data_IF_227197676860
#
_entry.id   IF_227197676860
#
_cell.length_a   1.000
_cell.length_b   1.000
_cell.length_c   1.000
_cell.angle_alpha   90.00
_cell.angle_beta   90.00
_cell.angle_gamma   90.00
#
_symmetry.space_group_name_H-M   'P 1'
#
loop_
_entity.id
_entity.type
_entity.pdbx_description
1 polymer ?
#
# COMPACT_ATOMS: atom_id res chain seq x y z
N UNK A 1 39.14 39.65 44.00
CA UNK A 1 37.31 39.60 43.20
C UNK A 1 37.80 38.30 42.26
N UNK A 2 36.97 37.31 42.61
CA UNK A 2 36.64 36.13 41.44
C UNK A 2 35.09 36.37 41.10
N UNK A 3 35.17 36.20 39.71
CA UNK A 3 33.86 36.46 38.94
C UNK A 3 33.43 34.87 39.13
N UNK A 4 32.28 34.50 39.35
CA UNK A 4 31.75 33.38 39.30
C UNK A 4 30.75 33.83 37.87
N UNK A 5 31.13 32.49 37.06
CA UNK A 5 30.50 32.39 35.72
C UNK A 5 29.14 31.16 35.63
N UNK A 6 28.03 31.99 35.82
CA UNK A 6 26.91 31.09 35.77
C UNK A 6 26.36 30.17 34.50
N UNK A 7 26.55 29.18 33.99
CA UNK A 7 26.14 28.68 32.54
C UNK A 7 24.71 28.16 32.92
N UNK A 8 24.08 28.94 32.39
CA UNK A 8 22.48 28.48 32.28
C UNK A 8 22.34 27.22 31.24
N UNK A 9 22.28 26.04 31.55
CA UNK A 9 21.80 25.07 30.89
C UNK A 9 20.22 25.13 30.21
N UNK A 10 20.05 25.66 29.12
CA UNK A 10 19.11 25.38 28.41
C UNK A 10 18.11 23.85 28.10
N UNK A 11 17.86 23.75 28.80
CA UNK A 11 17.04 21.98 28.51
C UNK A 11 15.54 23.05 27.24
N UNK A 12 16.09 22.29 26.48
CA UNK A 12 15.11 21.99 25.66
C UNK A 12 13.96 21.11 25.60
N UNK A 13 13.14 21.29 26.30
CA UNK A 13 11.99 20.02 26.49
C UNK A 13 11.34 20.05 24.72
N UNK A 14 11.69 18.63 24.15
CA UNK A 14 11.81 18.24 23.00
C UNK A 14 10.40 17.88 23.46
N UNK A 15 9.32 18.58 23.08
CA UNK A 15 7.47 17.96 23.41
C UNK A 15 7.31 17.21 22.10
N UNK A 16 6.87 15.62 22.52
CA UNK A 16 6.66 14.53 21.29
C UNK A 16 5.52 15.78 20.13
N UNK A 17 6.28 15.17 18.82
CA UNK A 17 5.00 16.05 17.87
C UNK A 17 3.71 15.17 18.36
N UNK A 18 2.56 15.54 18.51
CA UNK A 18 1.79 15.28 18.71
C UNK A 18 1.12 13.85 17.19
N UNK A 19 1.11 12.72 17.48
CA UNK A 19 0.43 11.78 16.55
C UNK A 19 -0.29 11.96 15.79
N UNK A 20 -0.30 12.15 14.74
CA UNK A 20 -1.63 12.61 14.02
C UNK A 20 -2.68 11.55 14.32
N UNK A 21 -3.88 11.71 14.13
CA UNK A 21 -5.08 10.76 14.06
C UNK A 21 -4.51 9.78 12.86
N UNK A 22 -4.51 8.46 13.16
CA UNK A 22 -4.35 7.62 12.27
C UNK A 22 -5.61 7.18 10.99
N UNK A 23 -5.05 7.27 9.81
CA UNK A 23 -6.26 6.93 8.71
C UNK A 23 -6.80 5.53 8.84
N UNK A 24 -8.08 5.64 9.78
CA UNK A 24 -8.94 4.51 9.47
C UNK A 24 -9.30 3.70 7.80
N UNK A 25 -9.56 2.64 7.37
CA UNK A 25 -9.67 2.60 6.30
C UNK A 25 -10.49 0.78 5.98
N UNK A 26 -11.10 0.07 5.24
CA UNK A 26 -11.69 -0.69 5.19
C UNK A 26 -11.60 -1.19 3.37
N UNK A 27 -11.56 -2.65 3.64
CA UNK A 27 -11.34 -3.23 2.37
C UNK A 27 -12.65 -4.20 2.28
N UNK A 28 -13.78 -4.33 1.36
CA UNK A 28 -15.05 -4.42 0.95
C UNK A 28 -15.70 -3.99 1.73
N UNK A 29 -17.35 -4.06 2.25
CA UNK A 29 -18.26 -3.50 2.59
C UNK A 29 -18.17 -2.36 3.53
N UNK A 30 -18.16 -0.92 3.33
CA UNK A 30 -17.45 0.10 3.64
C UNK A 30 -19.06 0.26 4.65
N UNK A 31 -20.64 -0.07 4.01
CA UNK A 31 -21.66 0.48 4.96
C UNK A 31 -21.90 -0.47 5.91
N UNK A 32 -21.80 -1.72 5.68
CA UNK A 32 -22.06 -2.70 7.23
C UNK A 32 -21.13 -2.96 7.80
N UNK A 33 -19.52 -2.34 7.29
CA UNK A 33 -18.45 -2.22 8.64
C UNK A 33 -18.69 -1.28 9.42
N UNK A 34 -19.34 -0.08 9.15
CA UNK A 34 -19.83 1.58 9.85
C UNK A 34 -20.71 0.56 11.14
N UNK A 35 -21.93 -0.04 10.14
CA UNK A 35 -22.88 -0.14 11.29
C UNK A 35 -22.50 -1.10 12.14
N UNK A 36 -21.83 -2.30 11.65
CA UNK A 36 -20.62 -2.89 12.50
C UNK A 36 -19.92 -2.80 13.86
N UNK A 37 -19.05 -1.31 13.19
CA UNK A 37 -18.07 -1.20 14.40
C UNK A 37 -18.09 0.34 14.89
N UNK A 38 -18.95 0.92 13.88
CA UNK A 38 -19.33 2.38 14.34
C UNK A 38 -18.29 3.00 13.91
N UNK A 39 -17.06 2.39 13.15
CA UNK A 39 -15.90 3.40 12.37
C UNK A 39 -16.29 4.22 11.19
N UNK A 40 -16.03 5.21 11.33
CA UNK A 40 -16.15 6.07 10.00
C UNK A 40 -14.92 6.27 9.14
N UNK A 41 -14.58 5.33 8.31
CA UNK A 41 -13.34 4.92 7.43
C UNK A 41 -13.20 5.52 6.36
N UNK A 42 -11.96 6.35 6.78
CA UNK A 42 -11.28 7.25 5.71
C UNK A 42 -10.59 6.92 4.30
N UNK A 43 -10.28 5.54 4.59
CA UNK A 43 -9.82 5.14 2.98
C UNK A 43 -10.66 3.76 2.86
N UNK A 44 -11.09 3.94 1.87
CA UNK A 44 -11.39 2.21 0.94
C UNK A 44 -10.38 1.64 0.09
N UNK A 45 -10.11 0.74 0.24
CA UNK A 45 -9.54 -0.27 -0.31
C UNK A 45 -9.89 -0.78 -1.39
N UNK A 46 -9.84 -0.73 -2.53
CA UNK A 46 -10.75 -1.40 -3.92
C UNK A 46 -9.66 -2.28 -4.66
N UNK A 47 -10.10 -3.08 -5.01
CA UNK A 47 -9.01 -3.93 -6.30
C UNK A 47 -9.69 -3.92 -7.69
N UNK A 48 -8.22 -3.44 -8.37
CA UNK A 48 -8.69 -3.14 -10.14
C UNK A 48 -7.84 -4.23 -10.67
N UNK A 49 -8.20 -4.80 -11.75
CA UNK A 49 -7.46 -6.11 -12.26
C UNK A 49 -7.06 -4.97 -13.84
N UNK A 50 -6.13 -5.57 -14.64
CA UNK A 50 -5.08 -4.71 -15.13
C UNK A 50 -6.45 -4.24 -16.61
N UNK A 51 -6.24 -3.33 -17.25
CA UNK A 51 -7.36 -2.71 -18.05
C UNK A 51 -8.44 -2.75 -18.04
N UNK A 52 -9.04 -3.34 -16.42
CA UNK A 52 -10.27 -2.88 -16.70
C UNK A 52 -10.81 -1.91 -16.35
N UNK A 53 -12.22 -1.57 -17.31
CA UNK A 53 -12.73 -0.11 -17.53
C UNK A 53 -12.10 0.45 -18.71
N UNK A 54 -11.40 -0.34 -19.33
CA UNK A 54 -10.80 0.78 -21.03
C UNK A 54 -11.58 0.59 -21.54
N UNK A 55 -12.60 -0.38 -21.98
CA UNK A 55 -13.87 -0.18 -22.69
C UNK A 55 -15.07 0.70 -22.15
N UNK A 56 -15.06 0.93 -20.69
CA UNK A 56 -16.54 1.52 -19.95
C UNK A 56 -15.83 2.81 -19.92
N UNK A 57 -16.96 3.99 -20.21
CA UNK A 57 -16.97 5.29 -20.16
C UNK A 57 -16.95 5.53 -18.77
N UNK A 58 -16.33 6.44 -18.32
CA UNK A 58 -16.13 6.58 -16.66
C UNK A 58 -15.87 5.77 -15.54
N UNK A 59 -15.74 4.63 -15.78
CA UNK A 59 -15.25 3.43 -15.00
C UNK A 59 -14.75 4.06 -14.23
N UNK A 60 -13.04 4.16 -14.96
CA UNK A 60 -12.05 4.75 -14.25
C UNK A 60 -11.78 6.04 -13.03
N UNK A 61 -13.02 6.37 -13.45
CA UNK A 61 -13.32 7.50 -12.73
C UNK A 61 -13.79 7.43 -11.29
N UNK A 62 -14.69 6.41 -11.70
CA UNK A 62 -15.67 6.03 -10.59
C UNK A 62 -14.67 5.34 -9.75
N UNK A 63 -13.49 4.28 -10.32
CA UNK A 63 -12.66 4.20 -8.58
C UNK A 63 -12.14 5.35 -7.94
N UNK A 64 -12.10 6.34 -8.20
CA UNK A 64 -11.80 7.11 -7.22
C UNK A 64 -13.39 7.79 -6.79
N UNK A 65 -14.19 8.22 -7.13
CA UNK A 65 -15.39 8.99 -6.18
C UNK A 65 -16.10 7.54 -5.92
N UNK A 66 -16.27 6.78 -5.97
CA UNK A 66 -16.97 6.03 -5.27
C UNK A 66 -16.24 5.29 -4.08
N UNK A 67 -15.29 4.82 -4.18
CA UNK A 67 -14.12 4.44 -2.81
C UNK A 67 -13.77 5.26 -2.09
N UNK A 68 -14.73 6.14 -1.35
CA UNK A 68 -14.88 6.81 -0.29
C UNK A 68 -14.19 8.32 -0.42
N UNK A 69 -13.69 9.37 1.41
CA UNK A 69 -13.04 10.15 0.55
C UNK A 69 -11.57 9.88 0.27
N UNK A 70 -10.93 9.18 0.31
CA UNK A 70 -9.35 8.89 0.27
C UNK A 70 -9.61 6.76 -0.25
N UNK A 71 -9.75 7.52 -1.60
CA UNK A 71 -9.79 6.05 -2.52
C UNK A 71 -7.90 5.22 -2.10
N UNK A 72 -8.40 3.90 -1.92
CA UNK A 72 -6.84 3.49 -2.07
C UNK A 72 -6.98 2.31 -2.92
N UNK A 73 -6.12 2.58 -4.12
CA UNK A 73 -6.47 1.69 -5.61
C UNK A 73 -5.75 0.55 -5.32
N UNK A 74 -5.37 -1.18 -5.47
CA UNK A 74 -4.78 -2.20 -5.77
C UNK A 74 -4.67 -2.26 -7.46
N UNK A 75 -3.47 -1.85 -8.19
CA UNK A 75 -3.52 -2.48 -9.28
C UNK A 75 -2.93 -3.38 -9.57
N UNK A 76 -3.78 -4.52 -10.22
CA UNK A 76 -3.17 -5.91 -10.12
C UNK A 76 -2.74 -6.20 -11.47
N UNK A 77 -1.92 -7.26 -12.19
CA UNK A 77 -1.48 -7.55 -13.52
C UNK A 77 -1.79 -8.48 -14.11
N UNK A 78 -3.30 -8.94 -13.17
CA UNK A 78 -4.55 -9.89 -13.49
C UNK A 78 -5.05 -9.28 -14.47
N UNK A 79 -5.73 -10.45 -15.64
CA UNK A 79 -7.22 -9.94 -16.53
C UNK A 79 -8.20 -10.73 -15.81
N UNK A 80 -9.34 -9.74 -16.15
CA UNK A 80 -11.01 -10.09 -15.23
C UNK A 80 -10.97 -11.76 -15.86
N UNK A 81 -10.55 -12.55 -16.76
CA UNK A 81 -10.43 -13.99 -17.11
C UNK A 81 -9.23 -14.95 -16.52
N UNK A 82 -8.55 -14.34 -15.75
CA UNK A 82 -7.38 -15.36 -14.67
C UNK A 82 -6.38 -15.30 -14.91
N UNK A 83 -6.30 -14.85 -15.99
CA UNK A 83 -4.64 -15.20 -16.88
C UNK A 83 -4.12 -13.59 -16.31
N UNK A 84 -2.33 -13.40 -16.70
CA UNK A 84 -1.90 -12.43 -16.50
C UNK A 84 -1.95 -11.37 -18.09
N UNK A 85 -2.24 -10.74 -18.08
CA UNK A 85 -2.45 -9.54 -18.87
C UNK A 85 -1.25 -8.77 -19.14
N UNK A 86 -0.07 -8.36 -18.54
CA UNK A 86 1.10 -7.65 -18.47
C UNK A 86 2.23 -8.69 -17.85
N UNK A 87 3.33 -9.10 -17.86
CA UNK A 87 4.51 -9.17 -16.86
C UNK A 87 5.18 -7.60 -16.66
N UNK A 88 5.72 -7.79 -15.56
CA UNK A 88 6.51 -6.62 -15.01
C UNK A 88 7.27 -6.22 -16.25
N UNK A 89 8.10 -7.10 -16.32
CA UNK A 89 8.94 -6.60 -17.89
C UNK A 89 8.28 -5.75 -19.17
N UNK A 90 7.07 -6.13 -19.30
CA UNK A 90 6.13 -5.51 -20.38
C UNK A 90 5.91 -4.25 -19.40
N UNK A 91 5.57 -3.80 -18.15
CA UNK A 91 5.05 -2.39 -18.19
C UNK A 91 6.55 -1.72 -17.87
N UNK A 92 8.19 -2.22 -17.48
CA UNK A 92 9.00 -1.80 -17.75
C UNK A 92 9.36 -1.35 -18.98
N UNK A 93 8.70 -1.91 -19.90
CA UNK A 93 9.16 -1.74 -21.32
C UNK A 93 7.82 -0.80 -22.20
N UNK A 94 6.57 -0.06 -20.86
CA UNK A 94 6.05 0.89 -21.07
C UNK A 94 4.46 0.14 -22.31
N UNK A 95 5.12 -1.25 -22.17
CA UNK A 95 3.14 -1.79 -22.81
C UNK A 95 1.97 -1.36 -22.33
N UNK A 96 2.55 -0.94 -20.70
CA UNK A 96 1.30 -0.60 -19.21
C UNK A 96 0.64 1.00 -19.81
N UNK A 97 1.40 1.94 -20.54
CA UNK A 97 1.62 3.31 -20.29
C UNK A 97 0.03 3.90 -20.62
N UNK A 98 -0.66 3.82 -21.53
CA UNK A 98 -1.90 4.21 -21.85
C UNK A 98 -2.63 3.99 -20.81
N UNK A 99 -2.90 2.77 -19.83
CA UNK A 99 -3.89 2.17 -19.03
C UNK A 99 -3.38 2.94 -17.81
N UNK A 100 -2.14 2.98 -17.08
CA UNK A 100 -1.44 3.30 -16.36
C UNK A 100 -1.99 5.13 -16.31
N UNK A 101 -1.93 5.87 -17.38
CA UNK A 101 -1.56 7.54 -17.81
C UNK A 101 -3.13 7.55 -17.52
N UNK A 102 -4.05 6.65 -17.50
CA UNK A 102 -5.75 6.89 -17.80
C UNK A 102 -6.21 6.90 -16.32
N UNK A 103 -5.15 5.95 -15.58
CA UNK A 103 -5.46 5.87 -14.09
C UNK A 103 -4.66 7.29 -13.36
N UNK A 104 -3.64 7.79 -13.67
CA UNK A 104 -3.36 9.02 -13.19
C UNK A 104 -4.44 10.05 -13.36
N UNK A 105 -4.66 10.58 -14.66
CA UNK A 105 -5.42 10.86 -15.20
C UNK A 105 -7.33 11.47 -14.77
N UNK A 106 -7.58 10.20 -14.22
CA UNK A 106 -8.60 10.44 -13.29
C UNK A 106 -7.91 10.35 -12.02
N UNK A 107 -7.44 9.95 -11.10
CA UNK A 107 -6.74 10.84 -9.83
C UNK A 107 -6.67 12.02 -9.84
N UNK A 108 -5.96 12.94 -11.07
CA UNK A 108 -6.33 14.12 -11.04
C UNK A 108 -7.28 14.77 -11.11
N UNK A 109 -8.42 14.42 -11.98
CA UNK A 109 -9.55 15.04 -11.63
C UNK A 109 -10.28 14.87 -10.59
N UNK A 110 -9.98 14.04 -9.88
CA UNK A 110 -10.40 13.81 -8.66
C UNK A 110 -10.26 14.42 -7.11
N UNK A 111 -8.62 15.05 -8.13
CA UNK A 111 -8.38 16.32 -7.26
C UNK A 111 -8.44 16.18 -5.45
N UNK A 112 -8.35 14.96 -5.30
CA UNK A 112 -8.03 14.89 -3.56
C UNK A 112 -7.03 13.41 -3.10
N UNK A 113 -7.06 13.69 -1.94
CA UNK A 113 -5.86 12.51 -1.72
C UNK A 113 -6.66 11.57 -2.12
N UNK A 114 -5.62 10.50 -2.64
CA UNK A 114 -5.58 8.79 -3.16
C UNK A 114 -4.21 8.41 -2.75
N UNK A 115 -4.79 6.63 -2.48
CA UNK A 115 -3.39 5.82 -2.49
C UNK A 115 -3.40 4.73 -4.14
N UNK A 116 -1.99 4.96 -4.54
CA UNK A 116 -2.38 3.84 -5.51
C UNK A 116 -1.10 3.07 -4.99
N UNK A 117 -1.66 1.65 -4.99
CA UNK A 117 -0.93 0.47 -4.36
C UNK A 117 -1.15 -0.66 -5.28
N UNK A 118 0.61 -0.30 -6.21
CA UNK A 118 0.52 -1.34 -7.37
C UNK A 118 1.54 -2.63 -7.12
N UNK A 119 0.88 -3.96 -7.89
CA UNK A 119 1.51 -4.52 -7.28
C UNK A 119 1.57 -5.11 -6.14
N UNK A 120 0.97 -5.22 -5.10
CA UNK A 120 0.74 -5.38 -3.96
C UNK A 120 1.64 -7.36 -3.30
N UNK A 121 2.24 -7.04 -2.38
CA UNK A 121 2.76 -8.72 -2.01
C UNK A 121 3.05 -9.66 -3.18
N UNK A 122 4.25 -8.49 -3.88
CA UNK A 122 5.11 -8.67 -4.84
C UNK A 122 6.01 -9.92 -4.65
N UNK A 123 6.46 -10.28 -3.19
CA UNK A 123 7.52 -11.56 -2.55
C UNK A 123 5.96 -12.49 -2.29
N UNK A 124 4.81 -12.44 -2.52
CA UNK A 124 4.19 -13.73 -2.69
C UNK A 124 3.59 -14.37 -3.84
N UNK A 125 3.85 -15.68 -4.09
CA UNK A 125 3.67 -16.63 -5.15
C UNK A 125 2.29 -16.89 -6.02
N UNK A 126 1.33 -16.49 -4.75
CA UNK A 126 -0.41 -16.00 -5.46
C UNK A 126 0.05 -15.42 -6.34
N UNK A 127 0.89 -13.89 -6.45
CA UNK A 127 0.79 -12.60 -7.34
C UNK A 127 1.38 -13.34 -8.54
N UNK A 128 0.41 -13.00 -10.49
CA UNK A 128 1.96 -13.47 -10.96
C UNK A 128 2.56 -12.61 -11.24
N UNK A 129 3.00 -11.02 -10.77
CA UNK A 129 4.09 -10.56 -10.86
C UNK A 129 5.17 -10.89 -9.98
N UNK A 130 5.07 -11.95 -9.08
CA UNK A 130 6.16 -12.47 -7.50
C UNK A 130 7.67 -13.50 -8.94
N UNK A 131 8.57 -13.15 -8.48
CA UNK A 131 9.47 -13.78 -9.19
C UNK A 131 9.70 -15.61 -9.23
N UNK A 132 9.01 -15.88 -7.82
CA UNK A 132 9.14 -17.19 -7.75
C UNK A 132 7.95 -17.93 -7.60
N UNK A 133 7.56 -19.27 -8.22
CA UNK A 133 6.36 -20.12 -7.43
C UNK A 133 6.57 -20.73 -6.25
N UNK A 134 5.40 -21.50 -6.03
CA UNK A 134 5.55 -21.69 -4.54
C UNK A 134 6.58 -22.87 -4.20
N UNK A 135 6.64 -23.40 -5.06
CA UNK A 135 8.11 -24.08 -5.14
C UNK A 135 9.48 -23.95 -5.08
N UNK A 136 10.01 -22.37 -5.03
CA UNK A 136 11.08 -21.61 -4.67
C UNK A 136 11.77 -21.57 -6.63
N UNK A 137 10.82 -22.61 -7.45
CA UNK A 137 11.71 -22.01 -8.94
C UNK A 137 11.30 -20.77 -9.81
N UNK A 138 12.17 -20.27 -10.16
CA UNK A 138 12.55 -18.87 -10.70
C UNK A 138 11.19 -18.40 -12.10
N UNK A 139 10.31 -18.07 -12.05
CA UNK A 139 9.21 -17.41 -13.18
C UNK A 139 10.05 -17.29 -14.59
N UNK A 140 11.38 -16.80 -14.42
CA UNK A 140 12.15 -16.40 -15.46
C UNK A 140 12.23 -14.60 -15.83
N UNK A 141 12.82 -14.25 -16.48
CA UNK A 141 13.53 -13.51 -16.54
C UNK A 141 12.36 -11.81 -16.90
N UNK A 142 11.43 -12.30 -17.16
CA UNK A 142 9.76 -10.89 -17.35
C UNK A 142 9.63 -10.61 -15.69
N UNK A 143 9.90 -11.60 -14.89
CA UNK A 143 8.99 -11.47 -13.69
C UNK A 143 10.47 -11.42 -12.67
N UNK A 144 11.74 -11.38 -13.16
CA UNK A 144 12.69 -10.66 -11.99
C UNK A 144 12.51 -10.13 -11.23
N UNK A 145 12.79 -9.48 -10.48
CA UNK A 145 12.55 -8.51 -8.93
C UNK A 145 13.47 -6.97 -9.71
N UNK A 146 14.45 -7.41 -10.83
CA UNK A 146 15.07 -6.46 -11.02
C UNK A 146 13.81 -5.75 -12.58
N UNK A 147 13.04 -6.14 -13.13
CA UNK A 147 11.97 -6.00 -13.57
C UNK A 147 10.77 -5.48 -12.85
N UNK A 148 10.29 -5.98 -11.73
CA UNK A 148 9.60 -5.67 -11.30
C UNK A 148 10.29 -4.25 -10.67
N UNK A 149 11.25 -4.31 -9.71
CA UNK A 149 11.67 -2.78 -9.62
C UNK A 149 11.78 -1.86 -10.88
N UNK A 150 11.88 -2.00 -11.81
CA UNK A 150 11.89 -1.05 -12.78
C UNK A 150 10.41 -0.83 -13.68
N UNK A 151 9.43 -1.28 -13.26
CA UNK A 151 8.10 -1.65 -13.43
C UNK A 151 7.41 -0.62 -12.53
N UNK A 152 7.35 -1.20 -11.07
CA UNK A 152 7.14 -0.20 -10.11
C UNK A 152 7.45 1.25 -10.61
N UNK A 153 8.98 1.50 -10.59
CA UNK A 153 9.77 2.44 -10.82
C UNK A 153 8.97 3.66 -11.85
N UNK A 154 8.21 2.89 -13.28
CA UNK A 154 7.67 3.53 -14.51
C UNK A 154 6.11 3.93 -13.44
N UNK A 155 5.61 3.26 -12.95
CA UNK A 155 4.30 3.50 -12.34
C UNK A 155 4.14 4.54 -11.14
N UNK A 156 4.92 5.12 -10.88
CA UNK A 156 5.62 5.69 -9.72
C UNK A 156 5.59 7.27 -10.14
N UNK A 157 6.32 7.18 -11.94
CA UNK A 157 6.32 8.59 -12.74
C UNK A 157 5.35 8.78 -13.37
N UNK A 158 4.50 7.86 -13.64
CA UNK A 158 3.45 7.66 -14.35
C UNK A 158 2.21 8.31 -13.43
N UNK A 159 2.36 8.28 -12.14
CA UNK A 159 1.21 8.44 -10.95
C UNK A 159 1.39 9.49 -11.00
N UNK A 160 2.85 9.81 -10.27
CA UNK A 160 3.05 11.79 -10.34
C UNK A 160 2.79 12.58 -10.85
N UNK A 161 2.91 11.98 -12.42
CA UNK A 161 2.80 13.26 -13.82
C UNK A 161 4.00 13.88 -13.96
N UNK A 162 3.39 14.69 -14.66
CA UNK A 162 4.69 16.03 -15.40
C UNK A 162 4.58 15.99 -16.79
N UNK A 163 5.68 16.69 -17.31
CA UNK A 163 5.48 17.07 -18.70
C UNK A 163 6.21 15.70 -19.32
N UNK A 164 5.96 15.69 -20.42
CA UNK A 164 6.37 14.10 -21.08
C UNK A 164 7.92 14.56 -20.81
N UNK A 165 8.37 15.52 -21.24
CA UNK A 165 9.71 15.57 -21.60
C UNK A 165 10.16 15.01 -20.34
N UNK A 166 9.94 15.94 -18.85
CA UNK A 166 10.81 15.29 -17.60
C UNK A 166 10.39 13.94 -17.32
N UNK A 167 9.32 13.36 -17.62
CA UNK A 167 9.25 11.74 -17.04
C UNK A 167 10.05 10.99 -18.24
N UNK A 168 10.00 11.15 -19.35
CA UNK A 168 11.66 10.29 -20.10
C UNK A 168 12.66 10.85 -20.11
N UNK A 169 13.11 12.12 -19.08
CA UNK A 169 14.47 12.07 -18.80
C UNK A 169 14.51 11.45 -17.71
N UNK A 170 13.69 11.65 -16.85
CA UNK A 170 13.59 10.82 -15.13
C UNK A 170 13.63 9.16 -15.76
N UNK A 171 13.41 8.56 -17.15
CA UNK A 171 13.02 7.29 -17.40
C UNK A 171 14.60 7.06 -18.13
N UNK A 172 14.87 7.86 -19.21
CA UNK A 172 16.51 7.72 -19.27
C UNK A 172 17.64 7.56 -18.35
N UNK A 173 17.62 8.27 -17.24
CA UNK A 173 18.83 8.19 -16.36
C UNK A 173 18.63 7.10 -15.71
N UNK A 174 17.69 5.85 -15.38
CA UNK A 174 17.27 4.85 -15.03
C UNK A 174 17.40 3.71 -16.12
N UNK A 175 17.78 4.16 -17.36
CA UNK A 175 18.01 2.85 -18.58
C UNK A 175 16.69 2.22 -18.95
N UNK A 176 15.59 3.20 -18.84
CA UNK A 176 14.01 2.52 -19.41
C UNK A 176 13.97 3.21 -20.84
N UNK A 177 13.16 2.76 -21.39
CA UNK A 177 12.39 3.43 -22.54
C UNK A 177 11.49 4.75 -22.09
N UNK A 178 11.04 5.88 -23.12
CA UNK A 178 10.51 6.77 -23.23
C UNK A 178 8.77 6.17 -22.67
N UNK A 179 8.48 7.00 -22.21
CA UNK A 179 6.71 6.88 -22.38
C UNK A 179 6.04 6.41 -23.59
N UNK A 180 5.20 5.76 -23.86
CA UNK A 180 4.53 4.94 -25.29
C UNK A 180 3.32 5.42 -25.21
N UNK A 181 3.16 6.96 -24.99
CA UNK A 181 1.92 8.01 -25.38
C UNK A 181 2.94 9.11 -25.45
N UNK A 182 1.40 10.26 -26.06
CA UNK A 182 1.48 11.62 -26.57
C UNK A 182 1.16 12.14 -25.70
N UNK A 183 1.99 13.40 -24.97
CA UNK A 183 1.43 14.30 -24.38
C UNK A 183 1.62 14.56 -22.88
N UNK A 184 1.43 15.39 -22.66
CA UNK A 184 1.97 15.49 -20.79
C UNK A 184 1.23 14.43 -19.79
N UNK A 185 1.22 14.46 -19.08
CA UNK A 185 0.29 13.42 -17.76
C UNK A 185 0.44 14.58 -17.09
N UNK A 186 -1.15 15.38 -16.62
CA UNK A 186 -1.24 16.01 -15.32
C UNK A 186 -0.28 15.89 -13.77
N UNK A 187 0.25 16.71 -13.40
CA UNK A 187 0.90 16.13 -11.68
C UNK A 187 0.11 16.08 -10.69
N UNK A 188 -0.09 14.96 -10.28
CA UNK A 188 -0.85 14.64 -9.17
C UNK A 188 -0.01 14.47 -7.44
N UNK A 189 0.49 16.01 -7.24
CA UNK A 189 0.84 15.85 -5.80
C UNK A 189 0.20 15.34 -4.60
N UNK A 190 -1.01 15.17 -4.90
CA UNK A 190 -2.49 14.39 -3.79
C UNK A 190 -2.02 12.52 -4.22
N UNK A 191 -1.71 12.22 -4.59
CA UNK A 191 -1.51 10.85 -4.83
C UNK A 191 0.21 10.22 -4.31
N UNK A 192 -0.39 9.32 -3.24
CA UNK A 192 0.49 8.69 -3.05
C UNK A 192 1.08 6.98 -3.69
N UNK A 193 2.15 6.58 -3.43
CA UNK A 193 2.09 5.59 -4.20
C UNK A 193 2.63 4.67 -3.27
N UNK A 194 2.17 3.64 -2.98
CA UNK A 194 2.49 2.62 -1.89
C UNK A 194 3.18 1.68 -2.41
N UNK A 195 4.42 0.99 -1.82
CA UNK A 195 4.96 -0.31 -2.38
C UNK A 195 5.01 -1.17 -1.06
N UNK A 196 4.17 -2.18 -1.18
CA UNK A 196 3.50 -3.15 0.19
C UNK A 196 3.47 -4.34 -0.18
N UNK A 197 5.15 -4.78 0.00
CA UNK A 197 5.27 -6.20 0.32
C UNK A 197 4.31 -6.91 1.51
N UNK A 198 4.75 -8.41 1.71
CA UNK A 198 4.22 -9.16 2.55
C UNK A 198 6.09 -8.90 3.50
N UNK A 199 6.09 -8.93 4.55
CA UNK A 199 6.60 -8.67 5.47
C UNK A 199 8.10 -9.87 5.70
N UNK A 200 7.14 -10.99 5.18
CA UNK A 200 7.99 -12.05 4.76
C UNK A 200 8.14 -12.27 3.21
N UNK A 201 8.96 -13.55 2.55
CA UNK A 201 8.75 -13.90 1.33
C UNK A 201 7.85 -15.09 1.33
N UNK A 202 7.19 -15.66 0.39
CA UNK A 202 6.28 -16.68 0.27
C UNK A 202 6.66 -17.29 -1.59
N UNK A 203 7.81 -18.16 -1.85
CA UNK A 203 7.86 -18.98 -1.06
C UNK A 203 9.27 -18.22 -0.31
N UNK A 204 9.72 -18.51 0.73
CA UNK A 204 10.42 -17.91 1.94
C UNK A 204 12.37 -18.45 1.44
N UNK A 205 12.89 -17.26 0.51
CA UNK A 205 13.80 -17.63 -0.34
C UNK A 205 14.72 -15.81 0.06
N UNK A 206 15.76 -15.60 0.35
CA UNK A 206 16.59 -14.60 0.40
C UNK A 206 16.40 -14.05 -0.80
N UNK A 207 16.30 -14.65 -1.95
CA UNK A 207 16.16 -13.52 -3.58
C UNK A 207 14.56 -13.19 -3.22
N UNK A 208 13.72 -13.35 -2.46
CA UNK A 208 12.23 -13.44 -2.59
C UNK A 208 12.45 -12.39 -2.08
N UNK A 209 12.75 -12.22 -1.01
CA UNK A 209 12.72 -11.05 0.62
C UNK A 209 12.17 -9.50 0.01
N UNK A 210 11.08 -9.27 0.85
CA UNK A 210 11.09 -7.71 0.57
C UNK A 210 11.80 -6.85 -0.28
N UNK A 211 13.11 -6.42 0.29
CA UNK A 211 14.35 -5.67 0.00
C UNK A 211 14.55 -5.90 -2.07
N UNK A 212 14.35 -7.41 -1.84
CA UNK A 212 14.64 -7.67 -3.64
C UNK A 212 13.99 -6.84 -4.59
N UNK A 213 12.31 -6.65 -4.06
CA UNK A 213 11.68 -5.68 -4.75
C UNK A 213 11.65 -4.67 -4.67
N UNK A 214 12.61 -3.86 -3.83
CA UNK A 214 12.39 -2.65 -3.12
C UNK A 214 12.49 -1.41 -4.21
N UNK A 215 11.68 -0.80 -5.17
CA UNK A 215 12.28 -0.09 -6.36
C UNK A 215 13.41 1.33 -5.64
N UNK A 216 13.53 1.54 -4.37
CA UNK A 216 14.35 3.09 -3.83
C UNK A 216 13.94 4.04 -3.54
N UNK A 217 13.79 4.70 -2.27
CA UNK A 217 13.12 6.00 -1.79
C UNK A 217 13.00 7.09 -2.23
N UNK A 218 13.37 7.24 -3.69
CA UNK A 218 12.82 8.38 -4.83
C UNK A 218 11.52 7.86 -5.34
N UNK A 219 11.02 6.33 -5.29
CA UNK A 219 9.97 5.51 -5.86
C UNK A 219 8.76 5.28 -5.03
N UNK A 220 8.85 5.97 -3.72
CA UNK A 220 7.65 5.28 -2.33
C UNK A 220 7.67 6.56 -2.25
N UNK A 221 6.47 6.54 -2.06
CA UNK A 221 5.67 7.60 -0.75
C UNK A 221 5.68 6.80 0.69
N UNK A 222 5.07 6.07 0.24
CA UNK A 222 4.50 5.23 1.49
C UNK A 222 4.66 3.22 1.34
N UNK A 223 6.15 2.96 2.59
CA UNK A 223 6.03 1.70 2.76
C UNK A 223 4.71 1.10 3.39
N UNK A 224 3.80 -0.36 3.30
CA UNK A 224 2.88 -1.01 3.57
C UNK A 224 3.11 -2.91 3.79
N UNK A 225 2.59 -3.08 4.71
CA UNK A 225 2.67 -4.67 4.74
C UNK A 225 0.94 -5.02 4.68
N UNK A 226 1.00 -6.31 4.40
CA UNK A 226 -0.30 -7.12 4.64
C UNK A 226 -0.25 -7.75 5.82
N UNK A 227 -0.91 -7.57 7.39
CA UNK A 227 -0.49 -8.32 8.72
C UNK A 227 -1.68 -9.02 8.79
N UNK A 228 -1.54 -10.43 8.60
CA UNK A 228 -2.89 -11.18 8.87
C UNK A 228 -2.76 -12.02 10.10
N UNK A 229 -3.76 -12.13 11.13
CA UNK A 229 -3.50 -13.34 11.92
C UNK A 229 -4.18 -14.08 11.14
N UNK A 230 -3.18 -15.82 10.86
CA UNK A 230 -3.77 -16.79 10.78
C UNK A 230 -3.57 -18.20 11.68
N UNK A 231 -4.26 -18.50 12.65
CA UNK A 231 -4.17 -19.69 13.58
C UNK A 231 -3.25 -18.90 14.68
N UNK A 232 -3.75 -17.97 15.38
CA UNK A 232 -2.68 -17.44 16.33
C UNK A 232 -1.49 -17.13 15.94
N UNK A 233 -1.01 -16.69 14.28
CA UNK A 233 0.40 -16.75 14.16
C UNK A 233 0.36 -15.38 13.01
N UNK A 234 0.56 -13.95 13.70
CA UNK A 234 0.62 -13.01 12.93
C UNK A 234 1.89 -13.01 12.74
N UNK A 235 2.68 -12.61 11.84
CA UNK A 235 3.91 -12.18 11.52
C UNK A 235 4.66 -11.06 12.14
N UNK A 236 4.21 -10.34 13.31
CA UNK A 236 4.85 -9.49 13.69
C UNK A 236 6.21 -8.77 13.90
N UNK A 237 7.06 -9.75 13.97
CA UNK A 237 8.68 -9.60 14.10
C UNK A 237 9.03 -9.07 11.74
N UNK A 238 8.18 -9.78 11.46
CA UNK A 238 8.62 -9.22 10.13
C UNK A 238 7.92 -8.15 9.88
N UNK A 239 7.07 -8.08 10.50
CA UNK A 239 6.36 -6.53 10.27
C UNK A 239 7.14 -5.58 10.63
N UNK A 240 7.69 -5.49 12.06
CA UNK A 240 8.28 -4.54 12.29
C UNK A 240 9.73 -4.46 11.74
N UNK A 241 10.37 -5.75 11.42
CA UNK A 241 11.96 -5.42 10.68
C UNK A 241 11.41 -4.51 9.41
N UNK A 242 10.64 -4.46 8.78
CA UNK A 242 10.08 -3.61 7.24
C UNK A 242 9.62 -2.49 7.51
N UNK A 243 9.05 -2.25 9.04
CA UNK A 243 8.77 -0.66 9.29
C UNK A 243 10.12 -0.27 9.55
N UNK A 244 10.96 -0.97 10.10
CA UNK A 244 12.58 -0.08 10.91
C UNK A 244 13.88 -0.19 9.65
N UNK A 245 13.48 -0.91 8.68
CA UNK A 245 14.43 -1.33 7.20
C UNK A 245 14.00 -0.09 6.30
N UNK A 246 12.86 0.75 6.67
CA UNK A 246 12.80 2.43 5.80
C UNK A 246 12.25 2.94 6.34
N UNK A 247 12.88 3.78 7.36
CA UNK A 247 12.75 4.64 8.29
C UNK A 247 12.73 6.47 7.67
N UNK A 248 12.93 6.67 6.66
CA UNK A 248 12.51 7.99 6.18
C UNK A 248 11.55 7.51 5.61
N UNK A 249 10.39 6.41 5.34
CA UNK A 249 9.35 6.35 5.10
C UNK A 249 7.93 6.43 6.23
N UNK A 250 6.67 7.07 5.55
CA UNK A 250 5.49 6.59 6.05
C UNK A 250 5.25 5.22 5.96
N UNK A 251 4.42 5.22 6.76
CA UNK A 251 3.89 3.45 7.34
C UNK A 251 2.51 3.66 6.93
N UNK A 252 2.18 2.23 6.60
CA UNK A 252 0.73 1.75 6.31
C UNK A 252 0.74 0.13 6.96
N UNK A 253 -0.28 -0.03 7.67
CA UNK A 253 -0.73 -1.72 7.63
C UNK A 253 -1.92 -1.87 6.10
N UNK A 254 -1.88 -2.16 5.14
CA UNK A 254 -1.90 -2.16 3.67
C UNK A 254 -3.50 -3.19 3.93
N UNK A 255 -3.12 -4.22 4.03
CA UNK A 255 -4.41 -5.22 4.75
C UNK A 255 -4.52 -5.65 6.08
N UNK A 256 -5.46 -5.90 6.87
CA UNK A 256 -5.10 -6.50 7.95
C UNK A 256 -6.16 -7.34 8.67
N UNK A 257 -6.33 -8.22 9.49
CA UNK A 257 -7.57 -9.05 9.62
C UNK A 257 -7.36 -10.33 10.19
N UNK A 258 -8.28 -11.21 11.09
CA UNK A 258 -8.64 -12.25 11.80
C UNK A 258 -9.32 -13.33 10.49
N UNK A 259 -7.62 -13.97 10.39
CA UNK A 259 -8.66 -15.53 9.50
C UNK A 259 -9.14 -16.47 9.99
N UNK A 260 -10.25 -16.78 10.15
CA UNK A 260 -11.39 -17.62 10.52
C UNK A 260 -11.28 -17.50 12.09
N UNK A 261 -10.41 -16.75 12.57
CA UNK A 261 -10.33 -16.84 14.23
C UNK A 261 -10.91 -15.52 15.21
N UNK A 262 -11.07 -15.71 16.28
CA UNK A 262 -11.42 -14.38 17.42
C UNK A 262 -10.11 -14.65 18.13
N UNK A 263 -9.31 -13.41 17.66
CA UNK A 263 -8.26 -13.07 18.72
C UNK A 263 -8.34 -11.45 18.86
N UNK A 264 -8.27 -11.56 19.83
CA UNK A 264 -8.36 -9.73 20.53
C UNK A 264 -7.32 -9.59 20.93
N UNK A 265 -6.51 -10.14 21.24
CA UNK A 265 -5.00 -10.14 21.84
C UNK A 265 -4.22 -9.45 20.61
N UNK A 266 -4.70 -9.87 19.07
CA UNK A 266 -3.92 -9.49 17.77
C UNK A 266 -4.63 -7.94 17.77
N UNK A 267 -5.78 -7.87 17.89
CA UNK A 267 -6.77 -6.09 17.50
C UNK A 267 -6.03 -5.38 18.67
N UNK A 268 -5.88 -5.89 19.90
CA UNK A 268 -4.68 -5.04 21.17
C UNK A 268 -3.55 -4.41 20.74
N UNK A 269 -2.41 -5.84 20.24
CA UNK A 269 -1.33 -5.19 19.69
C UNK A 269 -1.50 -4.33 18.38
N UNK A 270 -2.08 -4.47 17.38
CA UNK A 270 -2.16 -3.77 16.24
C UNK A 270 -2.39 -2.57 16.73
N UNK A 271 -3.69 -1.82 18.02
CA UNK A 271 -3.70 -0.44 18.25
C UNK A 271 -2.31 0.00 19.15
N UNK A 272 -1.72 -0.98 20.10
CA UNK A 272 -0.09 -0.93 20.49
C UNK A 272 0.45 -0.62 19.40
N UNK A 273 0.61 -0.86 17.95
CA UNK A 273 1.64 -1.19 17.21
C UNK A 273 1.87 0.33 16.82
N UNK A 274 0.04 0.81 16.31
CA UNK A 274 0.18 2.33 16.03
C UNK A 274 0.31 3.46 16.91
N UNK A 275 -0.08 3.41 18.18
CA UNK A 275 0.50 4.59 19.15
C UNK A 275 1.87 4.44 19.35
N UNK A 276 2.22 3.41 19.43
CA UNK A 276 3.98 3.24 19.32
C UNK A 276 4.95 3.69 18.11
N UNK A 277 4.22 4.09 16.94
CA UNK A 277 4.66 3.85 16.10
C UNK A 277 4.39 5.13 15.16
N UNK A 278 4.99 6.21 15.76
CA UNK A 278 4.10 7.61 14.80
C UNK A 278 4.26 7.71 13.47
N UNK A 279 5.15 7.06 12.68
CA UNK A 279 5.41 7.17 11.16
C UNK A 279 4.08 6.04 10.71
N UNK A 280 2.98 5.58 11.59
CA UNK A 280 2.06 4.62 11.16
C UNK A 280 0.75 5.51 10.62
N UNK A 281 0.81 6.13 9.21
CA UNK A 281 -0.04 7.02 8.63
C UNK A 281 -1.98 6.06 8.65
N UNK A 282 -1.85 4.85 8.17
CA UNK A 282 -3.02 3.79 7.93
C UNK A 282 -3.22 2.75 7.78
N UNK A 283 -4.55 2.31 8.78
CA UNK A 283 -4.31 0.99 8.71
C UNK A 283 -5.89 0.35 8.04
N UNK A 284 -5.75 -0.04 7.12
CA UNK A 284 -6.64 -1.10 6.48
C UNK A 284 -7.39 -2.14 7.01
N UNK A 285 -8.54 -2.41 7.31
CA UNK A 285 -9.16 -3.69 8.04
C UNK A 285 -9.96 -4.32 6.87
N UNK A 286 -9.29 -5.83 6.64
CA UNK A 286 -10.11 -6.43 5.14
C UNK A 286 -11.09 -7.11 5.80
N UNK A 287 -12.36 -7.12 5.45
CA UNK A 287 -13.71 -7.82 5.77
C UNK A 287 -14.42 -8.37 4.42
N UNK A 288 -15.17 -9.66 4.72
CA UNK A 288 -15.77 -9.81 3.70
C UNK A 288 -16.92 -10.23 4.00
N UNK A 289 -17.95 -11.09 3.01
CA UNK A 289 -19.30 -11.27 3.37
C UNK A 289 -19.75 -12.08 4.73
N UNK A 290 -21.05 -11.97 5.26
CA UNK A 290 -21.46 -12.08 6.67
C UNK A 290 -20.99 -14.04 6.48
N UNK A 291 -20.66 -14.32 8.00
CA UNK A 291 -20.27 -14.79 7.90
C UNK A 291 -18.52 -16.19 7.30
N UNK A 292 -18.54 -15.21 6.31
CA UNK A 292 -16.49 -15.78 6.42
C UNK A 292 -15.55 -15.40 6.99
N UNK A 293 -14.88 -16.31 6.36
CA UNK A 293 -13.96 -16.11 7.29
C UNK A 293 -13.27 -14.91 7.78
N UNK A 294 -13.07 -13.50 6.78
CA UNK A 294 -12.73 -12.29 7.27
C UNK A 294 -14.14 -11.58 7.88
N UNK A 295 -14.81 -11.95 8.58
CA UNK A 295 -16.24 -11.07 8.88
C UNK A 295 -15.87 -10.83 10.03
N UNK A 296 -15.59 -9.68 10.46
CA UNK A 296 -15.72 -9.67 11.70
C UNK A 296 -16.63 -9.50 12.88
N UNK A 297 -18.10 -9.49 12.19
CA UNK A 297 -18.93 -9.98 13.27
C UNK A 297 -19.46 -11.21 13.40
N UNK A 298 -18.58 -11.84 13.02
CA UNK A 298 -18.52 -13.59 13.17
C UNK A 298 -17.14 -13.85 14.62
N UNK A 299 -16.51 -12.70 15.01
CA UNK A 299 -15.32 -12.20 16.06
C UNK A 299 -15.91 -11.68 16.93
N UNK A 300 -16.99 -12.00 17.83
CA UNK A 300 -17.32 -10.87 19.09
C UNK A 300 -16.82 -10.63 20.32
N UNK A 301 -15.21 -11.34 20.47
CA UNK A 301 -13.94 -11.23 21.30
C UNK A 301 -13.49 -9.73 20.97
N UNK A 302 -13.18 -10.07 19.64
CA UNK A 302 -11.98 -9.25 18.57
C UNK A 302 -12.96 -7.69 17.53
N UNK A 303 -14.55 -8.13 17.99
CA UNK A 303 -15.16 -7.00 17.70
C UNK A 303 -15.16 -6.06 19.01
N UNK A 304 -15.79 -6.61 19.80
CA UNK A 304 -15.65 -5.98 21.21
C UNK A 304 -14.11 -4.75 21.44
N UNK A 305 -12.71 -5.71 21.03
CA UNK A 305 -11.57 -4.46 21.71
C UNK A 305 -11.52 -4.00 19.89
N UNK A 306 -11.45 -4.27 18.87
CA UNK A 306 -11.70 -3.42 17.74
C UNK A 306 -12.59 -2.03 18.03
N UNK A 307 -13.44 -2.27 18.34
CA UNK A 307 -14.50 -0.85 18.85
C UNK A 307 -13.90 0.10 20.34
N UNK A 308 -13.14 -0.83 21.09
CA UNK A 308 -12.19 0.00 22.29
C UNK A 308 -11.33 0.52 21.72
N UNK A 309 -10.24 -0.18 21.07
CA UNK A 309 -8.91 -0.21 21.10
C UNK A 309 -8.67 0.55 19.02
N UNK A 310 -9.20 0.21 18.45
CA UNK A 310 -9.21 0.78 17.41
C UNK A 310 -9.70 1.75 16.83
N UNK A 311 -11.32 1.94 16.74
CA UNK A 311 -11.84 2.93 16.37
C UNK A 311 -11.92 4.48 16.92
N UNK A 312 -11.22 4.32 18.33
CA UNK A 312 -10.69 5.90 18.99
C UNK A 312 -9.67 6.46 18.28
N UNK A 313 -8.68 5.35 17.26
CA UNK A 313 -7.56 5.72 16.75
C UNK A 313 -7.49 6.89 15.29
N UNK A 314 -8.76 6.83 14.70
CA UNK A 314 -9.17 7.44 13.68
C UNK A 314 -9.57 8.61 14.09
N UNK A 315 -10.30 9.16 15.33
CA UNK A 315 -10.50 10.87 15.93
C UNK A 315 -9.87 11.71 15.90
#
# INVERSE_FOLDING_TARGET
MRRLLFIAVLVVLVLPASAGAVRLGVAGNKARFRTLTGQNSQIHLAFTRWKTGLDRPGYIDRLFTENGPIPMLTLDTKHRYGYEAITPRGIAKGFGDRYLTRISKAANRFGSAAYIRPLAEMNGHWNYYCAYNSNGSYRGSAHSTRNFRRAFRRIYLIMKGGTRTDINARLANIGMHPLRISGDIPENPHVRVVWNPQGFGSPDLAKNSANSYYPGDRYVDVVANDLYDIRFKAEWDANLALFRSHPSKRYAIGEWGLWGIDDPAFVRRMASFVRNHPRVEAIVYYTSERGAIWDLGSKPKSLAAYKRYIVPLGS
#
